data_IF_452108219054
#
_entry.id   IF_452108219054
#
_cell.length_a   1.000
_cell.length_b   1.000
_cell.length_c   1.000
_cell.angle_alpha   90.00
_cell.angle_beta   90.00
_cell.angle_gamma   90.00
#
_symmetry.space_group_name_H-M   'P 1'
#
loop_
_entity.id
_entity.type
_entity.pdbx_description
1 polymer ?
#
# COMPACT_ATOMS: atom_id res chain seq x y z
N UNK A 1 -42.61 18.99 27.24
CA UNK A 1 -41.46 19.95 26.41
C UNK A 1 -40.64 18.91 25.54
N UNK A 2 -40.68 18.61 24.23
CA UNK A 2 -40.64 17.67 23.41
C UNK A 2 -39.19 18.93 22.79
N UNK A 3 -37.94 18.45 23.10
CA UNK A 3 -36.44 18.88 22.38
C UNK A 3 -36.59 18.18 21.31
N UNK A 4 -36.90 18.52 19.76
CA UNK A 4 -36.35 17.71 18.43
C UNK A 4 -35.34 18.52 18.58
N UNK A 5 -34.01 17.85 18.23
CA UNK A 5 -32.49 17.54 18.22
C UNK A 5 -32.65 17.68 16.50
N UNK A 6 -32.73 18.70 16.15
CA UNK A 6 -32.60 18.93 14.51
C UNK A 6 -31.10 18.45 13.69
N UNK A 7 -31.08 17.41 12.91
CA UNK A 7 -30.03 17.08 12.35
C UNK A 7 -29.75 18.01 11.18
N UNK A 8 -28.52 18.98 11.16
CA UNK A 8 -28.01 18.98 10.46
C UNK A 8 -27.72 18.50 9.07
N UNK A 9 -28.13 18.89 7.89
CA UNK A 9 -27.64 18.23 6.36
C UNK A 9 -26.43 18.41 6.21
N UNK A 10 -25.18 17.32 6.12
CA UNK A 10 -24.00 17.77 5.47
C UNK A 10 -23.68 18.25 4.54
N UNK A 11 -23.32 18.94 4.32
CA UNK A 11 -23.23 20.01 3.36
C UNK A 11 -22.46 19.29 1.93
N UNK A 12 -23.09 18.74 0.81
CA UNK A 12 -22.38 17.92 -0.10
C UNK A 12 -21.58 18.79 -1.08
N UNK A 13 -20.96 19.95 -0.45
CA UNK A 13 -20.04 20.70 -1.11
C UNK A 13 -18.27 20.26 -1.54
N UNK A 14 -18.31 19.15 -0.70
CA UNK A 14 -16.54 18.62 -0.75
C UNK A 14 -16.25 17.92 -1.87
N UNK A 15 -17.07 17.50 -3.02
CA UNK A 15 -16.56 16.62 -3.97
C UNK A 15 -16.55 17.31 -5.52
N UNK A 16 -16.47 18.38 -5.36
CA UNK A 16 -16.45 19.22 -6.87
C UNK A 16 -14.72 19.82 -6.71
N UNK A 17 -14.13 19.55 -6.00
CA UNK A 17 -12.68 20.40 -6.02
C UNK A 17 -11.16 19.59 -6.54
N UNK A 18 -12.17 18.29 -6.94
CA UNK A 18 -10.99 17.06 -7.13
C UNK A 18 -10.72 16.83 -9.19
N UNK A 19 -11.25 17.54 -9.82
CA UNK A 19 -11.23 17.45 -11.15
C UNK A 19 -10.81 18.36 -11.77
N UNK A 20 -9.47 19.12 -11.93
CA UNK A 20 -8.79 19.32 -12.11
C UNK A 20 -7.55 18.58 -13.00
N UNK A 21 -7.70 17.49 -13.77
CA UNK A 21 -6.82 16.83 -14.34
C UNK A 21 -6.30 17.54 -15.57
N UNK A 22 -5.49 18.01 -15.33
CA UNK A 22 -4.13 18.95 -16.08
C UNK A 22 -3.57 17.78 -17.47
N UNK A 23 -4.46 17.60 -18.45
CA UNK A 23 -3.88 16.37 -19.40
C UNK A 23 -2.29 16.36 -19.61
N UNK A 24 -1.86 15.79 -18.63
CA UNK A 24 -0.56 15.24 -19.67
C UNK A 24 -0.71 14.56 -20.71
N UNK A 25 -0.28 15.35 -21.61
CA UNK A 25 -0.44 14.35 -23.55
C UNK A 25 1.01 13.29 -22.55
N UNK A 26 0.54 12.46 -22.19
CA UNK A 26 2.00 11.19 -22.51
C UNK A 26 1.74 10.57 -23.94
N UNK A 27 3.35 11.50 -24.66
CA UNK A 27 3.06 10.17 -26.01
C UNK A 27 3.16 9.27 -26.07
N UNK A 28 2.70 8.44 -26.67
CA UNK A 28 3.11 6.83 -26.63
C UNK A 28 2.06 5.88 -26.66
N UNK A 29 1.31 4.96 -27.32
CA UNK A 29 0.20 4.14 -26.47
C UNK A 29 0.54 2.93 -26.17
N UNK A 30 2.15 3.13 -25.42
CA UNK A 30 2.75 1.32 -24.80
C UNK A 30 2.34 1.70 -23.36
N UNK A 31 0.95 0.92 -23.49
CA UNK A 31 0.58 0.40 -22.31
C UNK A 31 1.62 -0.19 -21.82
N UNK A 32 1.99 -0.51 -19.88
CA UNK A 32 2.65 -1.14 -18.95
C UNK A 32 2.11 -2.31 -19.22
N UNK A 33 3.28 -3.78 -18.63
CA UNK A 33 2.22 -4.76 -18.10
C UNK A 33 2.12 -4.53 -16.93
N UNK A 34 0.77 -4.74 -16.73
CA UNK A 34 -0.04 -4.41 -14.95
C UNK A 34 0.60 -6.06 -14.06
N UNK A 35 0.90 -6.57 -14.86
CA UNK A 35 1.72 -7.94 -13.93
C UNK A 35 3.02 -7.99 -13.48
N UNK A 36 3.75 -6.65 -14.10
CA UNK A 36 5.18 -6.74 -13.54
C UNK A 36 5.09 -6.05 -12.24
N UNK A 37 5.65 -6.30 -11.44
CA UNK A 37 5.03 -5.61 -9.83
C UNK A 37 6.74 -4.11 -10.32
N UNK A 38 7.14 -4.37 -11.17
CA UNK A 38 8.39 -3.58 -11.36
C UNK A 38 7.68 -2.23 -12.65
N UNK A 39 6.44 -2.60 -12.95
CA UNK A 39 5.88 -1.48 -14.05
C UNK A 39 5.54 -0.05 -13.18
N UNK A 40 6.17 1.23 -14.11
CA UNK A 40 5.81 2.32 -13.65
C UNK A 40 4.58 3.10 -15.10
N UNK A 41 3.41 3.07 -14.04
CA UNK A 41 2.30 3.58 -14.70
C UNK A 41 1.42 4.74 -14.16
N UNK A 42 1.09 5.85 -14.56
CA UNK A 42 -0.03 6.33 -13.85
C UNK A 42 -1.49 5.21 -13.62
N UNK A 43 -1.86 5.21 -12.27
CA UNK A 43 -2.87 4.12 -12.35
C UNK A 43 -4.14 4.64 -11.41
N UNK A 44 -5.38 4.37 -11.56
CA UNK A 44 -6.56 4.45 -10.09
C UNK A 44 -7.27 3.20 -10.30
N UNK A 45 -7.05 3.07 -9.06
CA UNK A 45 -7.64 2.04 -8.38
C UNK A 45 -8.60 2.00 -7.11
N UNK A 46 -10.19 1.22 -7.20
CA UNK A 46 -11.09 0.50 -5.60
C UNK A 46 -10.77 -0.48 -5.67
N UNK A 47 -10.60 -0.92 -4.20
CA UNK A 47 -11.22 -1.93 -3.90
C UNK A 47 -12.20 -2.15 -2.48
N UNK A 48 -12.81 -3.72 -2.13
CA UNK A 48 -13.41 -3.76 -1.24
C UNK A 48 -12.63 -4.55 -0.40
N UNK A 49 -12.43 -4.62 0.86
CA UNK A 49 -11.92 -5.34 2.03
C UNK A 49 -12.85 -5.76 2.66
N UNK A 50 -12.38 -6.88 3.91
CA UNK A 50 -13.11 -7.34 5.41
C UNK A 50 -13.77 -5.84 6.30
N UNK A 51 -12.45 -4.41 5.43
CA UNK A 51 -12.73 -3.58 6.98
C UNK A 51 -13.15 -2.35 5.97
N UNK A 52 -13.47 -2.03 4.45
CA UNK A 52 -13.99 -1.28 3.93
C UNK A 52 -14.03 -1.46 2.41
N UNK A 53 -13.91 0.26 2.02
CA UNK A 53 -13.32 0.24 0.43
C UNK A 53 -12.09 0.90 0.51
N UNK A 54 -11.15 0.62 -0.32
CA UNK A 54 -10.06 1.46 -0.37
C UNK A 54 -9.68 1.93 -1.88
N UNK A 55 -9.16 2.91 -2.03
CA UNK A 55 -8.42 4.04 -3.07
C UNK A 55 -7.10 3.63 -2.82
N UNK A 56 -7.22 3.80 -4.31
CA UNK A 56 -5.38 3.38 -5.13
C UNK A 56 -5.23 4.83 -5.93
N UNK A 57 -3.94 5.67 -6.07
CA UNK A 57 -3.74 6.82 -7.27
C UNK A 57 -2.20 6.35 -7.22
N UNK A 58 -1.85 6.69 -8.79
CA UNK A 58 -0.53 6.44 -8.98
C UNK A 58 -0.23 7.32 -9.78
N UNK A 59 0.86 8.12 -10.07
CA UNK A 59 1.46 8.70 -11.00
C UNK A 59 2.66 8.81 -11.24
N UNK A 60 2.82 8.34 -13.06
CA UNK A 60 4.51 8.10 -13.07
C UNK A 60 4.46 9.53 -13.45
N UNK A 61 6.25 9.89 -13.74
CA UNK A 61 6.70 11.14 -13.89
C UNK A 61 8.20 10.93 -14.50
N UNK A 62 8.28 11.86 -15.57
CA UNK A 62 9.78 11.71 -16.01
C UNK A 62 10.68 12.09 -15.11
N UNK A 63 11.61 11.33 -14.78
CA UNK A 63 13.10 11.20 -14.11
C UNK A 63 14.10 12.33 -15.04
N UNK A 64 13.86 12.35 -16.15
CA UNK A 64 14.90 13.25 -17.09
C UNK A 64 16.12 12.68 -17.14
N UNK A 65 15.97 10.98 -16.95
CA UNK A 65 16.99 9.77 -17.18
C UNK A 65 16.13 9.07 -18.41
N UNK A 66 16.31 8.41 -19.23
CA UNK A 66 16.10 7.88 -20.49
C UNK A 66 16.10 6.08 -20.04
N UNK A 67 17.02 6.20 -19.27
CA UNK A 67 17.13 4.63 -18.13
C UNK A 67 16.44 4.28 -16.94
N UNK A 68 15.64 5.23 -16.69
CA UNK A 68 15.15 5.48 -15.18
C UNK A 68 13.44 5.86 -15.43
N UNK A 69 12.86 5.20 -14.62
CA UNK A 69 11.22 5.69 -14.50
C UNK A 69 11.19 5.58 -13.00
N UNK A 70 9.75 6.64 -12.84
CA UNK A 70 9.53 6.75 -11.29
C UNK A 70 7.56 6.92 -11.26
N UNK A 71 7.25 6.34 -10.13
CA UNK A 71 5.90 7.06 -9.75
C UNK A 71 6.03 7.47 -8.30
N UNK A 72 4.61 7.82 -7.79
CA UNK A 72 4.00 8.10 -6.32
C UNK A 72 2.76 7.33 -6.57
N UNK A 73 2.84 6.14 -5.64
CA UNK A 73 1.39 5.95 -5.33
C UNK A 73 0.99 6.06 -3.95
N UNK A 74 -0.66 6.71 -3.75
CA UNK A 74 -1.35 7.16 -2.34
C UNK A 74 -2.19 6.17 -2.53
N UNK A 75 -2.63 5.51 -1.06
CA UNK A 75 -3.82 4.77 -0.62
C UNK A 75 -3.91 5.02 0.43
N UNK A 76 -5.45 5.23 0.33
CA UNK A 76 -6.53 5.18 1.36
C UNK A 76 -7.47 3.88 1.54
N UNK A 77 -7.45 3.50 2.78
CA UNK A 77 -7.89 2.14 3.08
C UNK A 77 -9.15 1.97 4.34
N UNK A 78 -9.55 0.69 4.39
CA UNK A 78 -10.98 1.08 5.26
C UNK A 78 -12.34 2.06 5.73
N UNK A 79 -12.57 2.71 4.04
CA UNK A 79 -13.44 3.95 4.43
C UNK A 79 -15.01 2.73 4.10
N UNK A 80 -15.88 3.82 4.83
CA UNK A 80 -17.02 2.93 4.91
C UNK A 80 -17.37 1.86 5.40
N UNK A 81 -16.88 1.37 6.54
CA UNK A 81 -17.03 0.16 7.08
C UNK A 81 -18.24 0.27 7.67
N UNK A 82 -18.50 0.87 8.55
CA UNK A 82 -20.20 0.95 8.81
C UNK A 82 -21.03 1.04 8.36
N UNK A 83 -21.08 1.99 6.90
CA UNK A 83 -22.24 1.91 6.06
C UNK A 83 -22.35 0.67 5.46
N UNK A 84 -21.16 -0.45 5.09
CA UNK A 84 -21.22 -1.39 4.26
C UNK A 84 -21.27 -2.68 6.03
N UNK A 85 -22.26 -2.35 6.69
CA UNK A 85 -22.21 -3.29 8.04
C UNK A 85 -20.76 -4.19 8.37
N UNK A 86 -19.50 -3.66 8.14
CA UNK A 86 -18.07 -4.24 8.84
C UNK A 86 -18.00 -3.62 10.01
N UNK A 87 -17.10 -4.28 10.34
CA UNK A 87 -15.99 -3.77 11.51
C UNK A 87 -15.73 -2.65 11.23
N UNK A 88 -15.62 -1.32 12.02
CA UNK A 88 -15.17 0.10 11.76
C UNK A 88 -16.03 0.94 11.85
N UNK A 89 -15.44 2.25 11.64
CA UNK A 89 -16.11 2.95 11.60
C UNK A 89 -16.39 3.70 9.94
N UNK A 90 -17.03 5.03 9.59
CA UNK A 90 -17.02 5.49 7.95
C UNK A 90 -15.73 6.03 7.36
N UNK A 91 -14.64 6.70 8.48
CA UNK A 91 -13.61 7.04 8.35
C UNK A 91 -12.39 6.28 7.42
N UNK A 92 -11.33 6.88 7.17
CA UNK A 92 -10.35 5.90 6.69
C UNK A 92 -9.64 5.43 8.01
N UNK A 93 -9.36 4.02 8.20
CA UNK A 93 -8.41 3.43 8.98
C UNK A 93 -6.90 3.62 8.63
N UNK A 94 -6.54 3.67 7.49
CA UNK A 94 -4.77 3.98 7.38
C UNK A 94 -4.82 4.59 5.56
N UNK A 95 -3.35 5.61 5.74
CA UNK A 95 -3.19 6.09 4.44
C UNK A 95 -1.63 5.27 3.87
N UNK A 96 -1.12 5.31 2.84
CA UNK A 96 -0.23 4.45 2.64
C UNK A 96 0.64 5.63 1.46
N UNK A 97 1.67 5.86 1.29
CA UNK A 97 2.12 6.57 0.42
C UNK A 97 3.80 5.63 -0.22
N UNK A 98 3.36 5.40 -1.23
CA UNK A 98 5.29 4.28 -1.73
C UNK A 98 5.64 5.68 -2.90
N UNK A 99 7.02 5.38 -2.99
CA UNK A 99 7.65 5.93 -4.28
C UNK A 99 8.33 4.72 -4.58
N UNK A 100 8.59 4.95 -6.36
CA UNK A 100 9.14 3.88 -6.94
C UNK A 100 10.26 4.48 -7.91
N UNK A 101 11.61 4.11 -7.88
CA UNK A 101 12.17 3.97 -8.74
C UNK A 101 12.73 3.18 -9.60
N UNK A 102 12.46 2.81 -11.01
CA UNK A 102 13.24 1.57 -11.31
C UNK A 102 14.28 1.85 -12.40
N UNK A 103 15.44 1.53 -12.51
CA UNK A 103 16.28 1.01 -14.17
C UNK A 103 16.06 0.29 -14.64
N UNK A 104 15.56 0.73 -15.75
CA UNK A 104 14.88 -0.14 -16.91
C UNK A 104 15.76 -1.06 -17.57
N UNK A 105 17.27 -0.60 -17.67
CA UNK A 105 18.31 -1.49 -18.25
C UNK A 105 18.46 -2.76 -17.55
N UNK A 106 19.07 -2.56 -15.75
CA UNK A 106 19.25 -3.05 -15.04
C UNK A 106 18.28 -4.08 -14.47
N UNK A 107 16.99 -3.76 -14.55
CA UNK A 107 15.89 -4.52 -13.72
C UNK A 107 15.70 -4.21 -12.37
N UNK A 108 16.93 -3.15 -11.54
CA UNK A 108 16.73 -2.91 -10.12
C UNK A 108 16.07 -1.90 -9.99
N UNK A 109 15.08 -2.38 -9.03
CA UNK A 109 14.29 -0.86 -8.38
C UNK A 109 14.86 -0.45 -6.94
N UNK A 110 14.00 0.99 -7.05
CA UNK A 110 13.93 1.09 -5.21
C UNK A 110 12.79 1.22 -4.54
N UNK A 111 12.21 1.41 -3.40
CA UNK A 111 11.03 2.08 -2.96
C UNK A 111 11.40 2.97 -1.87
N UNK A 112 10.55 3.85 -1.46
CA UNK A 112 10.28 4.84 -0.20
C UNK A 112 8.73 4.17 0.08
N UNK A 113 8.43 3.72 1.03
CA UNK A 113 7.44 2.80 1.68
C UNK A 113 6.77 4.14 2.73
N UNK A 114 5.71 4.80 2.98
CA UNK A 114 5.36 5.10 4.42
C UNK A 114 3.93 4.88 4.66
N UNK A 115 4.09 4.33 5.55
CA UNK A 115 2.44 4.05 6.11
C UNK A 115 2.17 4.59 7.50
N UNK A 116 0.39 5.05 7.98
CA UNK A 116 0.06 5.90 8.70
C UNK A 116 -0.99 4.99 9.01
N UNK A 117 -1.78 4.10 10.46
CA UNK A 117 -2.64 3.51 10.81
C UNK A 117 -3.01 4.42 11.80
N UNK A 118 -4.20 4.99 11.68
CA UNK A 118 -5.09 6.39 12.68
C UNK A 118 -5.71 5.76 14.26
N UNK A 119 -6.05 4.87 13.81
CA UNK A 119 -6.78 3.83 14.50
C UNK A 119 -5.48 3.25 15.73
N UNK A 120 -4.66 2.70 15.60
CA UNK A 120 -3.42 2.21 16.51
C UNK A 120 -2.39 3.77 16.81
N UNK A 121 -2.33 4.41 15.89
CA UNK A 121 -1.93 5.76 15.69
C UNK A 121 -0.21 5.44 15.47
N UNK A 122 -0.27 4.27 14.69
CA UNK A 122 1.19 3.27 14.29
C UNK A 122 1.53 3.70 12.96
N UNK A 123 2.70 4.36 12.33
CA UNK A 123 2.88 4.27 11.29
C UNK A 123 4.60 3.46 11.19
N UNK A 124 4.68 3.42 9.72
CA UNK A 124 6.04 3.04 9.49
C UNK A 124 6.71 3.63 7.92
N UNK A 125 8.25 4.18 8.35
CA UNK A 125 8.92 4.22 7.07
C UNK A 125 9.78 3.47 7.18
N UNK A 126 9.75 2.70 5.61
CA UNK A 126 11.25 2.13 5.07
C UNK A 126 11.30 2.51 3.52
N UNK A 127 13.12 2.03 3.37
CA UNK A 127 13.58 1.87 2.07
C UNK A 127 14.08 0.69 1.71
N UNK A 128 13.34 0.13 0.32
CA UNK A 128 14.12 -1.24 -0.06
C UNK A 128 14.30 -1.17 -1.70
N UNK A 129 15.17 -2.36 -2.02
CA UNK A 129 15.53 -2.55 -2.98
C UNK A 129 15.27 -3.81 -3.52
N UNK A 130 14.77 -4.03 -4.84
CA UNK A 130 14.37 -4.88 -5.71
C UNK A 130 15.07 -5.08 -6.93
N UNK A 131 15.30 -6.13 -7.15
CA UNK A 131 15.86 -7.13 -8.35
C UNK A 131 14.83 -7.66 -9.20
N UNK A 132 14.69 -7.39 -10.68
CA UNK A 132 14.20 -8.51 -11.64
C UNK A 132 15.27 -9.50 -11.73
N UNK A 133 14.79 -10.87 -11.58
CA UNK A 133 15.53 -11.77 -12.17
C UNK A 133 14.97 -12.18 -13.42
N UNK A 134 15.64 -12.82 -14.51
CA UNK A 134 15.75 -13.15 -15.59
C UNK A 134 14.41 -14.41 -15.33
N UNK A 135 13.05 -14.42 -16.47
CA UNK A 135 12.35 -15.02 -16.76
C UNK A 135 12.49 -16.28 -16.68
N UNK A 136 11.73 -17.22 -15.84
CA UNK A 136 12.24 -19.09 -15.77
C UNK A 136 10.75 -20.12 -16.36
N UNK A 137 10.87 -19.81 -17.64
CA UNK A 137 9.41 -20.39 -18.15
C UNK A 137 8.33 -19.54 -18.18
N UNK A 138 7.50 -20.01 -16.77
CA UNK A 138 6.01 -19.25 -16.79
C UNK A 138 6.87 -18.26 -15.24
N UNK A 139 7.54 -18.41 -14.88
CA UNK A 139 8.10 -17.78 -13.91
C UNK A 139 8.75 -16.78 -13.28
N UNK A 140 8.70 -15.63 -12.80
CA UNK A 140 9.36 -14.48 -12.50
C UNK A 140 9.46 -14.18 -11.36
N UNK A 141 10.83 -13.83 -10.64
CA UNK A 141 11.07 -13.70 -8.96
C UNK A 141 11.84 -12.04 -8.93
N UNK A 142 11.08 -11.31 -7.88
CA UNK A 142 11.54 -10.19 -8.02
C UNK A 142 12.53 -9.95 -6.24
N UNK A 143 13.40 -10.78 -5.51
CA UNK A 143 13.70 -10.33 -4.89
C UNK A 143 13.79 -9.03 -4.20
N UNK A 144 13.91 -8.93 -2.93
CA UNK A 144 13.92 -7.51 -2.24
C UNK A 144 14.74 -7.71 -1.32
N UNK A 145 15.06 -6.78 -0.19
CA UNK A 145 15.96 -6.49 1.06
C UNK A 145 15.32 -4.68 1.53
N UNK A 146 15.16 -4.59 2.53
CA UNK A 146 15.25 -3.14 2.61
C UNK A 146 15.36 -2.84 4.58
N UNK A 147 15.30 -1.56 5.21
CA UNK A 147 15.48 -1.96 6.24
C UNK A 147 13.98 -0.46 6.63
N UNK A 148 13.79 -0.28 7.77
CA UNK A 148 12.49 0.84 8.45
C UNK A 148 12.83 1.06 9.65
N UNK A 149 12.00 2.22 10.20
CA UNK A 149 11.34 2.63 11.50
C UNK A 149 10.31 2.22 11.61
N UNK A 150 9.85 2.03 12.63
CA UNK A 150 8.60 2.17 13.16
C UNK A 150 8.25 3.77 13.66
N UNK A 151 7.05 4.66 13.49
CA UNK A 151 6.75 5.64 14.19
C UNK A 151 4.98 5.62 14.86
N UNK A 152 5.27 6.25 16.33
CA UNK A 152 4.05 6.30 17.23
C UNK A 152 4.02 7.27 17.27
N UNK A 153 2.63 7.67 17.55
CA UNK A 153 1.78 8.57 18.73
C UNK A 153 2.13 8.19 20.11
N UNK A 154 2.77 9.21 21.01
CA UNK A 154 3.32 8.50 22.15
C UNK A 154 1.76 8.51 23.47
N UNK A 155 0.44 8.55 22.75
CA UNK A 155 -1.43 8.23 23.02
C UNK A 155 -1.42 6.83 22.15
N UNK A 156 -0.54 6.20 21.75
CA UNK A 156 -0.67 5.05 20.77
C UNK A 156 -0.93 3.73 22.27
N UNK A 157 -2.03 3.06 21.76
CA UNK A 157 -2.02 1.61 23.19
C UNK A 157 -0.89 1.11 23.05
N UNK A 158 0.02 1.05 21.47
CA UNK A 158 0.82 0.26 22.06
C UNK A 158 2.58 0.68 22.86
N UNK A 159 2.31 1.85 22.87
CA UNK A 159 3.36 2.69 23.38
C UNK A 159 2.87 2.75 25.17
N UNK A 160 4.01 2.51 26.24
CA UNK A 160 3.82 2.77 27.31
C UNK A 160 4.28 4.01 27.77
N UNK A 161 3.47 5.03 27.78
CA UNK A 161 3.90 6.58 28.21
C UNK A 161 4.73 6.56 29.23
N UNK A 162 6.41 7.46 29.36
CA UNK A 162 6.89 7.39 30.21
C UNK A 162 6.27 8.41 31.26
N UNK A 163 6.95 7.89 32.18
CA UNK A 163 6.65 8.75 33.43
C UNK A 163 6.94 9.89 33.39
N UNK A 164 7.73 10.86 32.93
CA UNK A 164 7.85 12.30 32.61
C UNK A 164 6.96 13.02 31.44
N UNK A 165 6.12 11.69 30.49
CA UNK A 165 5.33 12.57 29.65
C UNK A 165 4.21 13.90 30.40
N UNK A 166 4.55 14.67 30.07
CA UNK A 166 3.02 16.16 30.23
C UNK A 166 2.06 15.78 29.57
N UNK A 167 1.50 15.02 28.93
CA UNK A 167 0.94 15.19 28.03
C UNK A 167 0.51 15.79 26.52
N UNK A 168 1.69 16.43 26.04
CA UNK A 168 2.02 17.18 25.03
C UNK A 168 1.53 16.02 23.76
N UNK A 169 1.61 17.44 22.73
CA UNK A 169 1.68 16.12 21.27
C UNK A 169 3.04 15.69 21.19
N UNK A 170 3.22 14.49 20.43
CA UNK A 170 4.86 13.92 20.70
C UNK A 170 4.44 12.74 19.71
N UNK A 171 5.48 12.61 19.01
CA UNK A 171 5.51 11.06 18.38
C UNK A 171 7.26 10.75 19.08
N UNK A 172 7.35 9.30 18.61
CA UNK A 172 8.31 8.22 19.06
C UNK A 172 8.62 7.04 18.11
N UNK A 173 10.16 6.88 18.08
CA UNK A 173 10.22 5.89 16.94
C UNK A 173 10.71 4.76 18.07
N UNK A 174 9.85 3.80 18.24
CA UNK A 174 9.77 2.57 19.21
C UNK A 174 10.52 1.43 18.37
N UNK A 175 10.71 1.52 17.37
CA UNK A 175 11.07 0.41 16.60
C UNK A 175 12.51 0.92 15.34
N UNK A 176 13.39 -0.05 15.09
CA UNK A 176 14.29 -0.37 13.75
C UNK A 176 13.67 -1.51 12.87
N UNK A 177 13.17 -2.04 12.11
CA UNK A 177 13.57 -3.01 11.19
C UNK A 177 14.44 -3.31 10.38
N UNK A 178 14.57 -4.62 9.97
CA UNK A 178 14.85 -4.85 8.52
C UNK A 178 13.71 -5.82 7.70
N UNK A 179 13.58 -5.78 5.97
CA UNK A 179 12.93 -6.92 5.97
C UNK A 179 13.74 -7.60 4.87
N UNK A 180 12.98 -8.76 4.58
CA UNK A 180 13.41 -9.30 3.46
C UNK A 180 12.62 -10.67 2.75
N UNK A 181 12.65 -10.44 1.47
CA UNK A 181 11.21 -11.56 0.48
C UNK A 181 11.71 -11.39 -0.71
N UNK A 182 10.30 -11.29 -1.61
CA UNK A 182 10.49 -11.80 -2.96
C UNK A 182 9.12 -11.49 -3.42
N UNK A 183 8.70 -10.81 -4.63
CA UNK A 183 8.01 -10.62 -5.63
C UNK A 183 8.25 -12.22 -6.13
N UNK A 184 6.80 -12.31 -6.77
CA UNK A 184 6.96 -13.76 -7.49
C UNK A 184 5.41 -13.21 -8.76
N UNK A 185 6.12 -13.68 -9.86
CA UNK A 185 5.14 -13.34 -11.35
C UNK A 185 4.75 -14.98 -11.65
N UNK A 186 3.99 -15.64 -11.83
CA UNK A 186 3.47 -16.93 -12.23
C UNK A 186 2.62 -17.04 -13.49
N UNK A 187 2.89 -16.62 -14.47
CA UNK A 187 1.93 -16.16 -15.78
C UNK A 187 1.24 -17.81 -15.90
N UNK A 188 -0.23 -17.69 -15.82
CA UNK A 188 -1.12 -19.04 -16.45
C UNK A 188 -1.29 -18.96 -17.69
N UNK A 189 -1.74 -17.94 -18.13
CA UNK A 189 -2.03 -17.37 -19.43
C UNK A 189 -2.00 -15.72 -19.87
N UNK A 190 -2.21 -15.27 -20.94
CA UNK A 190 -1.47 -14.08 -21.19
C UNK A 190 -2.32 -12.98 -20.75
N UNK A 191 -4.14 -13.14 -20.05
CA UNK A 191 -4.58 -12.45 -19.21
C UNK A 191 -4.58 -12.77 -17.83
N UNK A 192 -4.00 -14.41 -17.44
CA UNK A 192 -4.52 -14.62 -15.98
C UNK A 192 -2.61 -14.76 -15.57
N UNK A 193 -2.41 -13.86 -14.13
CA UNK A 193 -1.27 -14.72 -13.32
C UNK A 193 -1.49 -14.95 -12.26
N UNK A 194 -0.62 -15.36 -11.40
CA UNK A 194 -0.60 -15.16 -9.89
C UNK A 194 0.51 -14.69 -9.41
N UNK A 195 0.12 -13.71 -8.20
CA UNK A 195 1.61 -13.18 -7.79
C UNK A 195 1.14 -13.90 -6.06
N UNK A 196 2.70 -14.40 -5.58
CA UNK A 196 3.40 -14.90 -4.22
C UNK A 196 4.21 -13.55 -3.50
N UNK A 197 4.09 -13.00 -2.60
CA UNK A 197 4.78 -12.34 -2.25
C UNK A 197 5.08 -12.31 -0.98
N UNK A 198 5.89 -13.67 -0.36
CA UNK A 198 6.91 -13.83 0.62
C UNK A 198 7.54 -12.62 1.64
N UNK A 199 7.17 -12.24 2.73
CA UNK A 199 8.00 -11.32 3.00
C UNK A 199 8.52 -12.09 4.87
N UNK A 200 9.42 -11.60 4.89
CA UNK A 200 10.18 -11.62 6.65
C UNK A 200 10.66 -10.31 6.99
N UNK A 201 10.06 -9.79 8.24
CA UNK A 201 10.47 -8.63 9.15
C UNK A 201 11.12 -9.14 10.15
N UNK A 202 11.94 -8.63 10.32
CA UNK A 202 12.95 -8.64 11.75
C UNK A 202 13.30 -7.17 12.84
N UNK A 203 13.35 -7.64 14.04
CA UNK A 203 13.83 -6.16 14.63
C UNK A 203 14.62 -5.93 14.50
N UNK A 204 15.51 -5.00 14.65
CA UNK A 204 17.12 -4.61 14.59
C UNK A 204 17.18 -4.05 15.58
N UNK A 205 16.18 -2.87 16.38
CA UNK A 205 16.48 -2.60 17.81
C UNK A 205 14.86 -1.37 18.11
N UNK A 206 14.96 -1.48 19.34
CA UNK A 206 13.32 -0.70 19.78
C UNK A 206 13.08 -1.50 21.09
N UNK A 207 11.76 -1.00 21.13
CA UNK A 207 11.18 -1.83 23.06
C UNK A 207 10.65 -3.25 22.38
N UNK A 208 10.74 -4.53 23.60
CA UNK A 208 10.29 -5.46 23.16
C UNK A 208 8.77 -5.59 23.26
N UNK A 209 8.10 -4.90 23.41
CA UNK A 209 6.67 -4.89 23.10
C UNK A 209 6.34 -4.72 21.30
N UNK A 210 7.41 -4.55 20.57
CA UNK A 210 7.44 -4.54 19.55
C UNK A 210 7.50 -5.47 18.73
N UNK A 211 8.18 -6.64 19.30
CA UNK A 211 8.89 -8.11 18.82
C UNK A 211 7.58 -8.52 18.38
N UNK A 212 6.64 -8.21 18.41
CA UNK A 212 5.04 -9.10 18.07
C UNK A 212 4.79 -8.67 16.58
N UNK A 213 5.31 -7.28 16.05
CA UNK A 213 5.11 -6.95 14.95
C UNK A 213 5.60 -7.30 13.68
N UNK A 214 6.72 -8.23 13.67
CA UNK A 214 7.74 -8.57 12.98
C UNK A 214 7.44 -10.34 12.94
N UNK A 215 7.78 -10.91 11.64
CA UNK A 215 7.75 -12.32 11.48
C UNK A 215 7.53 -12.60 9.60
N UNK A 216 6.67 -13.55 9.59
CA UNK A 216 6.67 -13.86 7.97
C UNK A 216 4.77 -13.41 8.04
N UNK A 217 4.95 -12.59 6.78
CA UNK A 217 3.77 -11.98 5.84
C UNK A 217 3.65 -12.89 4.13
N UNK A 218 2.92 -13.36 4.31
CA UNK A 218 2.33 -13.49 3.00
C UNK A 218 1.47 -13.06 1.68
N UNK A 219 1.48 -12.76 0.62
CA UNK A 219 0.29 -12.34 0.08
C UNK A 219 0.37 -13.24 -1.32
N UNK A 220 -1.04 -13.72 -1.54
CA UNK A 220 -1.40 -14.09 -2.58
C UNK A 220 -1.95 -13.53 -3.35
N UNK A 221 -1.92 -13.17 -4.88
CA UNK A 221 -2.62 -12.25 -5.79
C UNK A 221 -2.99 -13.29 -6.83
N UNK A 222 -4.39 -13.74 -7.16
CA UNK A 222 -4.83 -13.61 -8.37
C UNK A 222 -5.65 -12.48 -9.02
N UNK A 223 -4.87 -12.70 -10.77
CA UNK A 223 -5.29 -11.28 -11.34
C UNK A 223 -5.46 -11.97 -12.64
N UNK A 224 -7.10 -11.15 -13.21
CA UNK A 224 -7.44 -10.94 -14.69
C UNK A 224 -7.41 -10.00 -15.38
N UNK A 225 -6.69 -10.05 -16.67
CA UNK A 225 -6.54 -8.80 -17.21
C UNK A 225 -7.98 -8.67 -18.13
N UNK A 226 -8.56 -7.53 -18.02
CA UNK A 226 -9.64 -7.34 -18.34
C UNK A 226 -9.71 -6.67 -20.25
N UNK A 227 -8.68 -5.71 -20.11
CA UNK A 227 -7.96 -5.03 -21.48
C UNK A 227 -6.66 -4.93 -21.33
N UNK A 228 -6.05 -3.94 -22.16
CA UNK A 228 -4.96 -3.08 -21.36
C UNK A 228 -4.62 -2.31 -21.04
N UNK A 229 -5.67 -1.91 -20.61
CA UNK A 229 -5.73 -0.49 -19.36
C UNK A 229 -5.84 -0.94 -17.74
N UNK A 230 -6.88 -2.33 -18.10
CA UNK A 230 -7.37 -2.72 -16.28
C UNK A 230 -7.76 -4.15 -16.36
N UNK A 231 -7.40 -4.39 -15.07
CA UNK A 231 -7.45 -5.75 -14.53
C UNK A 231 -8.39 -5.74 -13.11
N UNK A 232 -8.47 -6.71 -12.66
CA UNK A 232 -9.60 -7.41 -11.66
C UNK A 232 -8.26 -8.15 -10.45
N UNK A 233 -7.77 -7.86 -9.59
CA UNK A 233 -7.32 -8.76 -8.39
C UNK A 233 -7.79 -9.24 -7.60
N UNK A 234 -7.76 -10.21 -7.18
CA UNK A 234 -8.25 -11.00 -5.48
C UNK A 234 -6.83 -11.16 -4.74
N UNK A 235 -6.91 -10.71 -3.95
CA UNK A 235 -5.74 -10.67 -2.94
C UNK A 235 -6.15 -11.57 -1.86
N UNK A 236 -5.05 -12.18 -0.78
CA UNK A 236 -5.24 -13.19 -0.06
C UNK A 236 -3.92 -12.75 0.85
N UNK A 237 -4.35 -12.13 2.19
CA UNK A 237 -2.56 -11.50 2.92
C UNK A 237 -3.30 -12.48 4.45
N UNK A 238 -2.06 -13.40 5.02
CA UNK A 238 -1.70 -14.14 5.95
C UNK A 238 -0.37 -14.59 6.44
N UNK A 239 -0.47 -14.40 8.06
CA UNK A 239 0.99 -14.48 8.47
C UNK A 239 1.32 -14.44 9.91
N UNK A 240 2.31 -14.18 10.49
CA UNK A 240 2.50 -14.27 11.84
C UNK A 240 2.00 -12.84 12.34
N UNK A 241 2.33 -11.87 12.03
CA UNK A 241 2.37 -10.48 12.19
C UNK A 241 0.74 -9.92 11.79
N UNK A 242 0.31 -10.40 10.88
CA UNK A 242 -1.52 -9.86 10.88
C UNK A 242 -2.03 -10.92 11.80
N UNK A 243 -3.02 -10.07 12.46
CA UNK A 243 -4.00 -10.50 13.56
C UNK A 243 -5.41 -10.67 12.50
N UNK A 244 -5.10 -12.37 11.97
CA UNK A 244 -6.27 -12.96 11.16
C UNK A 244 -5.98 -12.85 9.11
N UNK A 245 -6.76 -12.87 8.55
CA UNK A 245 -6.65 -12.76 7.17
C UNK A 245 -7.18 -11.88 6.68
N UNK A 246 -6.60 -11.13 5.80
CA UNK A 246 -7.23 -9.99 5.02
C UNK A 246 -7.56 -10.39 3.56
N UNK A 247 -8.60 -10.32 3.04
CA UNK A 247 -8.79 -10.56 1.66
C UNK A 247 -9.69 -9.12 1.19
N UNK A 248 -9.03 -8.88 -0.07
CA UNK A 248 -9.49 -7.75 -0.70
C UNK A 248 -9.74 -8.06 -2.25
N UNK A 249 -10.82 -7.16 -2.98
CA UNK A 249 -10.51 -7.15 -3.96
C UNK A 249 -10.72 -5.91 -4.98
N UNK A 250 -9.66 -5.94 -6.08
CA UNK A 250 -9.73 -4.86 -6.63
C UNK A 250 -9.51 -4.70 -8.16
N UNK A 251 -10.23 -3.40 -8.51
CA UNK A 251 -10.17 -3.26 -9.69
C UNK A 251 -9.29 -1.97 -10.16
N UNK A 252 -8.46 -2.30 -10.85
CA UNK A 252 -7.43 -1.35 -11.14
C UNK A 252 -7.43 -0.55 -12.73
N UNK A 253 -6.99 0.69 -13.08
CA UNK A 253 -6.95 1.37 -14.46
C UNK A 253 -5.64 1.95 -14.47
N UNK A 254 -5.23 1.76 -15.73
CA UNK A 254 -4.02 2.47 -16.15
C UNK A 254 -4.45 3.23 -17.35
N UNK A 255 -3.85 4.84 -17.09
CA UNK A 255 -4.41 6.21 -18.14
C UNK A 255 -2.90 5.97 -19.42
#
# INVERSE_FOLDING_TARGET
MNLQTAKSPLSWTILTALVSLTSFSVTADEYQDMSDPLAVYSQAGMGVTNKGINFKFGQAYDTNNDSTMAMHVLEAKGFAADSLGLKGDDSFDSLRYRHFNVDINSGLGSQVDLSWDFDNKLGSASYSLIQALPKMGAVQFYPLAGIGINVADVHSSLIQPSPDYDGSIGYTIPSSFALVGFYSKIEITDDIWLNYNPMYTTQLGGVESFSNFYGWQHEIAASYQLNNRSNLRAFWNFGEVLQGTDFRVEYNYQF
#
